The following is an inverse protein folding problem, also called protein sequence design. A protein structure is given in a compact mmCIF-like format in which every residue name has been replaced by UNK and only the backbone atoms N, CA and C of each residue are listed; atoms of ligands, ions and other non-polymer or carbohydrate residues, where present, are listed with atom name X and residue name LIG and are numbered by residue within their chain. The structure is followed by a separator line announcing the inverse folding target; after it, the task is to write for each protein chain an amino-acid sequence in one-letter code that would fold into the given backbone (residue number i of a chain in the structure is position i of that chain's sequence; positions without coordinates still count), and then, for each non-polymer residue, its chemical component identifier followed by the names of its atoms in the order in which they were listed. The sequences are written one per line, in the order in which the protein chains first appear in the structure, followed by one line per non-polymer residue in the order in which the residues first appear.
data_IF_205472248879
#
_entry.id   IF_205472248879
#
_cell.length_a   1.000
_cell.length_b   1.000
_cell.length_c   1.000
_cell.angle_alpha   90.00
_cell.angle_beta   90.00
_cell.angle_gamma   90.00
#
_symmetry.space_group_name_H-M   'P 1'
#
loop_
_entity.id
_entity.type
_entity.pdbx_description
1 polymer ?
#
# COMPACT_ATOMS: atom_id res chain seq x y z
N UNK A 1 0.03 23.11 -14.40
CA UNK A 1 1.64 23.88 -13.25
C UNK A 1 2.22 22.62 -12.90
N UNK A 2 3.27 22.66 -13.68
CA UNK A 2 4.28 20.83 -13.86
C UNK A 2 4.68 20.49 -12.98
N UNK A 3 4.40 19.46 -12.06
CA UNK A 3 4.77 18.84 -10.79
C UNK A 3 6.23 17.95 -11.38
N UNK A 4 7.78 18.92 -10.58
CA UNK A 4 8.70 18.56 -10.82
C UNK A 4 8.94 17.16 -10.01
N UNK A 5 8.74 16.38 -10.74
CA UNK A 5 9.23 14.50 -9.56
C UNK A 5 11.13 15.50 -9.07
N UNK A 6 10.93 15.19 -8.58
CA UNK A 6 12.21 15.71 -7.06
C UNK A 6 13.03 14.68 -7.43
N UNK A 7 14.10 14.40 -8.16
CA UNK A 7 14.87 12.94 -7.97
C UNK A 7 15.17 12.74 -6.64
N UNK A 8 14.81 11.37 -6.15
CA UNK A 8 14.82 10.64 -4.81
C UNK A 8 16.29 10.54 -4.08
N UNK A 9 17.04 10.33 -5.28
CA UNK A 9 18.62 9.72 -5.24
C UNK A 9 19.45 10.85 -5.58
N UNK A 10 20.48 11.31 -4.47
CA UNK A 10 21.82 11.61 -4.61
C UNK A 10 22.53 10.90 -4.84
N UNK A 11 23.38 10.74 -5.85
CA UNK A 11 24.52 9.66 -5.44
C UNK A 11 25.43 10.56 -4.51
N UNK A 12 25.76 9.79 -3.30
CA UNK A 12 27.04 10.17 -2.82
C UNK A 12 28.61 9.83 -3.51
N UNK A 13 29.58 10.73 -3.39
CA UNK A 13 30.70 10.52 -4.28
C UNK A 13 31.10 9.02 -4.53
N UNK A 14 31.29 8.84 -5.48
CA UNK A 14 31.78 7.29 -6.44
C UNK A 14 33.04 6.59 -5.26
N UNK A 15 34.05 7.66 -4.85
CA UNK A 15 35.25 7.61 -4.95
C UNK A 15 35.48 6.59 -3.66
N UNK A 16 34.51 6.43 -2.94
CA UNK A 16 35.24 5.81 -1.07
C UNK A 16 34.71 4.59 -1.66
N UNK A 17 33.50 3.89 -2.30
CA UNK A 17 32.38 2.62 -2.47
C UNK A 17 33.17 1.76 -3.63
N UNK A 18 34.32 2.69 -4.10
CA UNK A 18 34.84 1.62 -5.30
C UNK A 18 35.95 0.82 -5.03
N UNK A 19 36.61 1.55 -4.01
CA UNK A 19 38.06 1.13 -3.42
C UNK A 19 37.77 -0.24 -2.34
N UNK A 20 36.27 0.07 -2.04
CA UNK A 20 35.83 -0.82 -0.96
C UNK A 20 35.02 -2.73 -1.94
N UNK A 21 34.44 -2.58 -2.42
CA UNK A 21 33.86 -3.28 -3.87
C UNK A 21 34.80 -4.29 -4.65
N UNK A 22 36.06 -3.60 -4.94
CA UNK A 22 37.06 -4.45 -5.48
C UNK A 22 37.81 -5.42 -4.34
N UNK A 23 37.64 -4.77 -2.65
CA UNK A 23 37.59 -6.07 -1.88
C UNK A 23 37.33 -7.20 -1.66
N UNK A 24 35.72 -6.76 -2.34
CA UNK A 24 34.98 -8.01 -1.89
C UNK A 24 34.99 -9.18 -3.09
N UNK A 25 35.27 -8.20 -4.50
CA UNK A 25 34.99 -9.55 -5.67
C UNK A 25 36.23 -10.29 -5.73
N UNK A 26 37.39 -10.49 -5.14
CA UNK A 26 38.33 -11.17 -4.89
C UNK A 26 38.04 -12.43 -3.91
N UNK A 27 36.79 -12.25 -3.05
CA UNK A 27 36.25 -13.74 -2.36
C UNK A 27 35.53 -14.46 -3.30
N UNK A 28 34.83 -14.41 -3.96
CA UNK A 28 34.23 -14.86 -5.05
C UNK A 28 34.66 -15.89 -6.41
N UNK A 29 35.76 -15.88 -6.65
CA UNK A 29 36.14 -16.75 -7.69
C UNK A 29 36.60 -17.92 -7.77
N UNK A 30 36.43 -19.08 -7.09
CA UNK A 30 36.50 -20.01 -7.04
C UNK A 30 35.47 -21.44 -5.72
N UNK A 31 34.15 -21.60 -6.60
CA UNK A 31 33.32 -22.66 -6.21
C UNK A 31 32.76 -23.29 -6.93
N UNK A 32 32.49 -23.73 -8.29
CA UNK A 32 31.85 -24.16 -8.44
C UNK A 32 30.97 -25.57 -8.13
N UNK A 33 29.80 -25.42 -7.54
CA UNK A 33 28.91 -26.75 -7.97
C UNK A 33 27.54 -26.34 -6.39
N UNK A 34 26.50 -26.73 -6.84
CA UNK A 34 25.05 -26.19 -6.31
C UNK A 34 24.49 -27.11 -5.20
N UNK A 35 24.06 -26.83 -4.28
CA UNK A 35 23.69 -27.46 -3.11
C UNK A 35 24.34 -27.32 -2.00
N UNK A 36 25.15 -25.88 -1.18
CA UNK A 36 25.48 -27.04 0.36
C UNK A 36 24.69 -25.21 0.87
N UNK A 37 24.45 -25.63 1.69
CA UNK A 37 24.01 -24.80 3.31
C UNK A 37 25.34 -23.40 3.17
N UNK A 38 24.37 -22.29 3.56
CA UNK A 38 25.40 -20.62 3.76
C UNK A 38 26.96 -21.61 4.52
N UNK A 39 27.76 -21.25 4.04
CA UNK A 39 29.42 -21.64 4.32
C UNK A 39 29.19 -20.85 5.69
N UNK A 40 29.14 -21.74 7.09
CA UNK A 40 29.58 -21.10 8.31
C UNK A 40 30.87 -20.88 8.57
N UNK A 41 31.47 -19.71 7.95
CA UNK A 41 32.64 -19.20 8.11
C UNK A 41 33.67 -19.84 9.23
N UNK A 42 34.77 -20.19 8.74
CA UNK A 42 35.91 -20.89 9.76
C UNK A 42 36.03 -20.06 10.93
N UNK A 43 35.89 -20.33 12.11
CA UNK A 43 36.29 -19.27 13.50
C UNK A 43 37.60 -18.88 13.56
N UNK A 44 38.58 -18.86 12.82
CA UNK A 44 39.94 -18.63 12.87
C UNK A 44 40.21 -17.26 12.47
N UNK A 45 39.56 -16.89 11.25
CA UNK A 45 39.71 -15.31 10.51
C UNK A 45 39.14 -14.44 10.91
N UNK A 46 38.02 -14.24 11.97
CA UNK A 46 37.81 -13.57 12.72
C UNK A 46 38.18 -12.31 13.75
N UNK A 47 39.90 -13.17 13.83
CA UNK A 47 40.48 -12.24 15.02
C UNK A 47 41.16 -10.93 14.76
N UNK A 48 41.08 -10.30 13.42
CA UNK A 48 41.87 -9.09 13.17
C UNK A 48 41.12 -7.62 13.93
N UNK A 49 41.49 -7.36 14.80
CA UNK A 49 40.57 -6.27 15.30
C UNK A 49 39.96 -4.86 14.37
N UNK A 50 40.82 -4.45 13.30
CA UNK A 50 40.86 -3.44 12.12
C UNK A 50 39.47 -3.87 11.54
N UNK A 51 39.32 -5.37 11.38
CA UNK A 51 38.27 -5.71 10.53
C UNK A 51 36.87 -6.05 11.30
N UNK A 52 36.60 -6.40 12.36
CA UNK A 52 35.85 -5.86 13.48
C UNK A 52 35.59 -4.52 13.73
N UNK A 53 36.52 -4.09 13.91
CA UNK A 53 35.64 -2.18 13.75
C UNK A 53 35.14 -2.15 12.26
N UNK A 54 35.95 -2.00 11.07
CA UNK A 54 35.49 -1.97 9.96
C UNK A 54 33.93 -2.40 10.11
N UNK A 55 33.58 -3.34 10.29
CA UNK A 55 32.00 -4.24 10.22
C UNK A 55 31.31 -3.47 11.10
N UNK A 56 31.88 -3.32 12.83
CA UNK A 56 30.76 -2.77 13.59
C UNK A 56 30.53 -1.27 12.81
N UNK A 57 31.36 -0.49 12.45
CA UNK A 57 31.25 0.75 11.74
C UNK A 57 30.02 0.72 10.67
N UNK A 58 29.97 -0.21 9.71
CA UNK A 58 29.30 -0.39 8.62
C UNK A 58 27.45 -0.83 9.22
N UNK A 59 27.76 -1.98 10.03
CA UNK A 59 26.80 -1.71 10.95
C UNK A 59 25.81 -0.68 10.97
N UNK A 60 26.69 0.03 12.29
CA UNK A 60 25.99 1.35 12.93
C UNK A 60 25.63 2.03 11.50
N UNK A 61 26.26 2.32 10.66
CA UNK A 61 25.83 3.38 9.95
C UNK A 61 24.26 2.86 9.25
N UNK A 62 24.63 1.31 8.73
CA UNK A 62 23.01 0.75 7.60
C UNK A 62 22.33 0.92 8.96
N UNK A 63 22.34 0.41 10.03
CA UNK A 63 20.82 0.69 10.83
C UNK A 63 20.62 2.03 11.43
N UNK A 64 21.66 3.09 11.27
CA UNK A 64 21.35 4.96 11.13
C UNK A 64 20.00 5.13 10.27
N UNK A 65 20.52 4.37 9.07
CA UNK A 65 19.96 4.80 7.47
C UNK A 65 18.63 3.97 7.55
N UNK A 66 18.77 3.00 7.80
CA UNK A 66 17.61 2.10 8.23
C UNK A 66 16.32 2.87 9.02
N UNK A 67 16.89 3.41 10.59
CA UNK A 67 16.32 4.03 11.36
C UNK A 67 15.76 5.60 11.24
N UNK A 68 16.76 6.17 9.77
CA UNK A 68 16.31 7.12 9.23
C UNK A 68 15.03 7.37 8.26
N UNK A 69 15.04 5.99 7.77
CA UNK A 69 14.11 5.74 6.50
C UNK A 69 12.82 5.57 7.14
N UNK A 70 12.93 4.67 8.50
CA UNK A 70 11.66 4.26 9.04
C UNK A 70 11.18 5.63 9.59
N UNK A 71 11.84 6.58 10.05
CA UNK A 71 11.34 7.55 11.06
C UNK A 71 10.85 8.77 9.69
N UNK A 72 11.24 9.21 8.21
CA UNK A 72 10.67 9.55 7.40
C UNK A 72 9.27 9.40 6.84
N UNK A 73 9.37 7.53 6.34
CA UNK A 73 8.02 6.87 6.60
C UNK A 73 7.22 7.39 7.23
N UNK A 74 7.04 7.24 8.58
CA UNK A 74 6.24 7.86 9.60
C UNK A 74 6.23 8.75 9.29
N UNK A 75 6.74 9.53 9.56
CA UNK A 75 6.34 10.98 9.28
C UNK A 75 5.82 11.38 8.11
N UNK A 76 5.78 10.93 7.12
CA UNK A 76 5.31 10.87 5.65
C UNK A 76 3.56 10.38 5.85
N UNK A 77 3.70 8.96 6.43
CA UNK A 77 2.32 8.53 6.54
C UNK A 77 1.73 9.18 7.64
N UNK A 78 1.97 9.71 8.78
CA UNK A 78 1.27 10.50 9.79
C UNK A 78 0.42 11.93 9.25
N UNK A 79 1.03 12.21 8.18
CA UNK A 79 0.52 13.69 7.28
C UNK A 79 -0.72 13.24 6.48
N UNK A 80 -0.32 12.14 5.85
CA UNK A 80 -0.78 11.32 4.52
C UNK A 80 -2.41 10.88 5.24
N UNK A 81 -2.69 10.50 6.50
CA UNK A 81 -3.47 9.57 7.53
C UNK A 81 -4.31 10.53 7.54
N UNK A 82 -4.55 11.96 7.25
CA UNK A 82 -6.29 12.36 7.54
C UNK A 82 -6.87 12.17 6.01
N UNK A 83 -5.89 12.34 5.18
CA UNK A 83 -6.79 12.07 3.81
C UNK A 83 -6.65 10.87 3.23
N UNK A 84 -6.38 9.82 3.92
CA UNK A 84 -6.97 8.33 3.96
C UNK A 84 -7.98 7.72 4.70
N UNK A 85 -8.37 8.52 5.90
CA UNK A 85 -9.76 8.76 7.02
C UNK A 85 -10.53 9.22 6.01
N UNK A 86 -10.46 10.28 5.52
CA UNK A 86 -11.35 10.82 4.93
C UNK A 86 -12.21 9.71 2.89
N UNK A 87 -10.84 9.60 2.57
CA UNK A 87 -11.27 8.51 1.42
C UNK A 87 -12.07 7.45 2.22
N UNK A 88 -12.00 6.94 3.19
CA UNK A 88 -12.54 5.66 3.58
C UNK A 88 -13.54 5.99 4.04
N UNK A 89 -14.26 7.31 4.87
CA UNK A 89 -15.25 7.45 5.41
C UNK A 89 -16.25 8.20 3.98
N UNK A 90 -15.43 8.59 3.08
CA UNK A 90 -16.58 8.68 1.97
C UNK A 90 -16.81 7.54 0.86
N UNK A 91 -15.96 6.72 0.77
CA UNK A 91 -15.94 5.41 0.19
C UNK A 91 -17.02 3.90 1.03
N UNK A 92 -17.03 4.16 2.39
CA UNK A 92 -18.00 3.70 3.38
C UNK A 92 -19.58 4.22 3.28
N UNK A 93 -19.34 5.62 3.02
CA UNK A 93 -20.51 6.44 2.90
C UNK A 93 -21.07 5.75 1.57
N UNK A 94 -20.44 5.79 0.27
CA UNK A 94 -20.98 6.13 -0.72
C UNK A 94 -21.69 4.37 -0.93
N UNK A 95 -21.10 3.61 -0.36
CA UNK A 95 -21.28 2.09 -0.86
C UNK A 95 -22.43 2.04 0.62
N UNK A 96 -22.47 2.56 1.47
CA UNK A 96 -23.59 2.16 2.55
C UNK A 96 -24.76 3.45 1.85
N UNK A 97 -25.17 3.77 1.32
CA UNK A 97 -26.25 4.46 0.38
C UNK A 97 -26.83 3.07 -0.40
N UNK A 98 -25.94 2.33 -1.29
CA UNK A 98 -26.24 1.09 -1.84
C UNK A 98 -26.74 -0.36 -1.31
N UNK A 99 -25.62 0.05 0.15
CA UNK A 99 -25.94 -1.23 0.63
C UNK A 99 -26.23 -0.68 2.63
N UNK A 100 -26.88 -0.50 2.99
CA UNK A 100 -27.21 0.34 4.12
C UNK A 100 -26.36 -0.56 5.31
N UNK A 101 -26.32 -2.08 5.38
CA UNK A 101 -25.34 -2.85 6.46
C UNK A 101 -24.27 -3.48 6.11
N UNK A 102 -23.47 -2.92 4.92
CA UNK A 102 -22.20 -2.98 4.49
C UNK A 102 -21.19 -2.83 5.65
N UNK A 103 -19.84 -3.44 5.80
CA UNK A 103 -18.67 -3.40 6.26
C UNK A 103 -17.52 -2.83 5.51
N UNK A 104 -17.17 -1.73 5.58
CA UNK A 104 -15.54 -1.65 4.85
C UNK A 104 -14.35 -1.21 5.62
N UNK A 105 -14.01 -2.51 5.90
CA UNK A 105 -12.35 -2.21 6.46
C UNK A 105 -11.09 -2.32 5.49
N UNK A 106 -9.93 -1.45 6.22
CA UNK A 106 -9.21 -1.20 5.37
C UNK A 106 -8.29 -3.07 5.79
N UNK A 107 -7.36 -2.95 4.50
CA UNK A 107 -6.94 -4.12 4.23
C UNK A 107 -5.21 -3.66 3.86
N UNK A 108 -4.71 -4.82 3.43
CA UNK A 108 -2.88 -4.45 2.86
C UNK A 108 -2.41 -3.76 3.44
N UNK A 109 -1.23 -3.01 3.40
CA UNK A 109 -0.11 -2.54 4.25
C UNK A 109 -0.42 -1.46 5.09
N UNK A 110 -1.39 -0.78 4.96
CA UNK A 110 -2.14 0.45 5.88
C UNK A 110 -2.65 -0.26 7.04
N UNK A 111 -3.05 -1.71 6.66
CA UNK A 111 -3.54 -2.02 8.03
C UNK A 111 -2.66 -2.73 8.99
N UNK A 112 -1.57 -3.02 8.12
CA UNK A 112 -0.11 -4.18 8.82
C UNK A 112 0.82 -2.82 9.46
N UNK A 113 0.26 -1.46 9.47
CA UNK A 113 1.60 -0.65 9.19
C UNK A 113 2.94 -0.36 8.82
N UNK A 114 2.93 -0.79 7.34
CA UNK A 114 3.93 -1.39 6.56
C UNK A 114 3.44 -0.19 5.14
N UNK A 115 3.04 0.64 5.41
CA UNK A 115 2.48 1.06 4.04
C UNK A 115 3.73 2.11 4.35
N UNK A 116 4.07 2.36 2.54
CA UNK A 116 4.78 3.09 2.07
C UNK A 116 3.78 4.56 2.33
N UNK A 117 4.50 5.82 1.83
CA UNK A 117 3.59 7.01 1.82
C UNK A 117 3.34 7.03 0.42
N UNK A 118 3.82 6.52 -0.36
CA UNK A 118 3.07 6.49 -1.98
C UNK A 118 2.00 4.48 -1.94
N UNK A 119 2.10 3.53 -0.41
CA UNK A 119 1.42 2.62 -0.91
C UNK A 119 0.15 2.93 -1.53
N UNK A 120 -0.92 2.22 -1.64
CA UNK A 120 -2.71 2.36 -2.01
C UNK A 120 -3.13 2.17 -1.13
N UNK A 121 -4.45 2.51 -0.63
CA UNK A 121 -5.31 2.30 0.19
C UNK A 121 -5.89 1.28 -0.44
N UNK A 122 -6.18 -0.77 0.13
CA UNK A 122 -6.77 -1.00 0.19
C UNK A 122 -8.09 -1.55 1.26
N UNK A 123 -9.36 -1.17 0.72
CA UNK A 123 -10.67 -2.14 1.14
C UNK A 123 -11.23 -3.09 1.05
N UNK A 124 -11.25 -3.59 2.08
CA UNK A 124 -12.58 -4.72 1.58
C UNK A 124 -14.05 -4.64 1.91
N UNK A 125 -14.69 -4.73 1.12
CA UNK A 125 -16.57 -4.43 1.37
C UNK A 125 -17.28 -5.53 1.67
N UNK A 126 -17.53 -6.02 2.74
CA UNK A 126 -18.27 -7.07 3.45
C UNK A 126 -19.95 -6.29 3.40
N UNK A 127 -20.39 -7.39 2.22
CA UNK A 127 -22.12 -7.38 2.36
C UNK A 127 -22.61 -8.19 3.35
N UNK A 128 -24.10 -8.08 3.69
CA UNK A 128 -24.69 -8.80 4.62
C UNK A 128 -25.12 -10.10 3.94
N UNK A 129 -24.75 -10.95 4.72
CA UNK A 129 -25.29 -12.24 4.25
C UNK A 129 -26.77 -12.14 3.87
N UNK A 130 -26.07 -12.35 1.79
CA UNK A 130 -27.62 -12.45 1.13
C UNK A 130 -27.70 -13.77 1.22
N UNK A 131 -29.74 -14.02 1.73
CA UNK A 131 -30.08 -15.42 1.55
C UNK A 131 -30.13 -15.49 0.09
N UNK A 132 -29.39 -16.45 -0.30
CA UNK A 132 -29.57 -17.44 -1.42
C UNK A 132 -31.16 -18.16 -1.58
N UNK A 133 -32.13 -16.89 -1.58
CA UNK A 133 -33.30 -17.65 -2.13
C UNK A 133 -33.46 -17.97 -3.15
N UNK A 134 -34.04 -18.89 -3.66
CA UNK A 134 -33.93 -19.47 -4.97
C UNK A 134 -34.99 -18.40 -5.83
N UNK A 135 -34.96 -17.95 -6.86
CA UNK A 135 -35.50 -17.23 -7.37
C UNK A 135 -37.02 -17.51 -7.04
N UNK A 136 -37.62 -16.79 -6.47
CA UNK A 136 -39.07 -16.95 -6.00
C UNK A 136 -40.13 -17.12 -7.55
N UNK A 137 -40.42 -18.27 -7.31
CA UNK A 137 -40.91 -18.80 -8.55
C UNK A 137 -42.66 -18.46 -8.86
N UNK A 138 -43.10 -17.62 -8.24
CA UNK A 138 -44.37 -17.27 -8.43
C UNK A 138 -44.10 -15.61 -8.26
N UNK A 139 -43.80 -14.93 -9.27
CA UNK A 139 -44.12 -13.36 -9.43
C UNK A 139 -45.49 -12.83 -9.70
N UNK A 140 -46.28 -12.56 -8.35
CA UNK A 140 -47.16 -11.51 -8.57
C UNK A 140 -46.62 -10.38 -9.16
N UNK A 141 -47.92 -9.94 -10.74
CA UNK A 141 -47.59 -9.28 -11.79
C UNK A 141 -46.95 -8.03 -11.81
N UNK A 142 -45.77 -7.94 -10.81
CA UNK A 142 -45.22 -6.28 -10.41
C UNK A 142 -43.75 -6.38 -10.54
N UNK A 143 -43.15 -6.15 -11.47
CA UNK A 143 -41.90 -5.55 -11.25
C UNK A 143 -40.45 -6.90 -11.93
N UNK A 144 -40.11 -6.89 -12.81
CA UNK A 144 -39.03 -7.44 -13.90
C UNK A 144 -38.06 -7.69 -13.05
N UNK A 145 -38.26 -8.42 -12.55
CA UNK A 145 -36.70 -9.23 -11.83
C UNK A 145 -35.67 -9.50 -12.98
N UNK A 146 -36.04 -10.14 -13.85
CA UNK A 146 -35.18 -10.84 -14.91
C UNK A 146 -34.51 -9.35 -15.88
N UNK A 147 -34.54 -8.32 -15.40
CA UNK A 147 -33.96 -7.40 -16.34
C UNK A 147 -32.93 -6.70 -15.52
N UNK A 148 -31.94 -6.79 -14.36
CA UNK A 148 -30.87 -6.48 -13.94
C UNK A 148 -29.84 -7.19 -13.94
N UNK A 149 -29.40 -6.71 -15.50
CA UNK A 149 -27.99 -7.51 -15.60
C UNK A 149 -26.78 -7.10 -14.84
N UNK A 150 -27.37 -6.28 -13.61
CA UNK A 150 -25.82 -5.56 -13.39
C UNK A 150 -25.64 -6.75 -12.28
N UNK A 151 -23.86 -6.69 -11.98
CA UNK A 151 -23.22 -7.13 -10.68
C UNK A 151 -23.27 -6.70 -9.76
N UNK A 152 -23.04 -6.63 -8.31
CA UNK A 152 -22.87 -5.97 -7.30
C UNK A 152 -21.41 -4.82 -7.38
N UNK A 153 -20.40 -5.44 -8.28
CA UNK A 153 -19.69 -5.03 -8.41
C UNK A 153 -19.71 -3.58 -9.32
N UNK A 154 -20.34 -4.24 -10.57
CA UNK A 154 -20.67 -3.06 -11.63
C UNK A 154 -21.46 -1.72 -11.24
N UNK A 155 -22.82 -2.03 -10.18
CA UNK A 155 -23.54 -1.39 -9.86
C UNK A 155 -22.57 -0.21 -8.53
N UNK A 156 -21.83 -0.71 -8.03
CA UNK A 156 -20.85 0.06 -6.82
C UNK A 156 -19.61 0.72 -7.71
N UNK A 157 -19.26 0.19 -8.85
CA UNK A 157 -18.55 0.80 -9.81
C UNK A 157 -18.85 2.41 -10.36
N UNK A 158 -20.45 1.70 -11.23
CA UNK A 158 -20.95 3.01 -11.31
C UNK A 158 -21.20 4.40 -10.64
N UNK A 159 -21.80 3.56 -9.62
CA UNK A 159 -22.36 4.58 -8.12
C UNK A 159 -21.04 5.30 -7.75
N UNK A 160 -19.59 4.94 -7.43
CA UNK A 160 -18.99 5.63 -6.91
C UNK A 160 -18.05 5.90 -8.18
N UNK A 161 -18.20 5.87 -9.52
CA UNK A 161 -18.08 6.80 -10.86
C UNK A 161 -18.62 8.21 -10.67
N UNK A 162 -19.79 8.17 -10.60
CA UNK A 162 -20.42 9.30 -10.05
C UNK A 162 -20.15 10.46 -9.29
N UNK A 163 -19.30 9.78 -8.24
CA UNK A 163 -18.83 10.73 -7.21
C UNK A 163 -18.06 11.84 -7.17
N UNK A 164 -18.07 13.01 -6.85
CA UNK A 164 -17.52 14.26 -6.94
C UNK A 164 -16.05 14.08 -6.96
N UNK A 165 -16.05 13.61 -5.65
CA UNK A 165 -14.45 13.47 -5.04
C UNK A 165 -14.06 11.65 -6.03
N UNK A 166 -14.23 11.55 -6.51
CA UNK A 166 -13.56 9.97 -7.32
C UNK A 166 -12.83 11.15 -8.79
N UNK A 167 -11.62 10.66 -9.16
CA UNK A 167 -11.17 11.54 -10.14
C UNK A 167 -11.40 11.14 -11.40
N UNK A 168 -11.68 11.63 -12.50
CA UNK A 168 -12.33 11.82 -13.69
C UNK A 168 -11.23 10.44 -14.65
N UNK A 169 -12.30 9.27 -15.31
CA UNK A 169 -11.34 8.25 -15.78
C UNK A 169 -10.47 7.55 -15.15
N UNK A 170 -10.58 7.51 -14.11
CA UNK A 170 -9.63 6.89 -12.92
C UNK A 170 -10.05 5.27 -12.49
N UNK A 171 -11.25 5.45 -12.62
CA UNK A 171 -12.16 4.22 -11.78
C UNK A 171 -11.95 3.33 -13.35
N UNK A 172 -11.18 1.82 -12.25
CA UNK A 172 -11.25 0.54 -13.41
C UNK A 172 -12.37 -0.31 -12.22
N UNK A 173 -12.81 -1.64 -12.99
CA UNK A 173 -12.93 -2.81 -12.44
C UNK A 173 -12.35 -4.11 -12.77
N UNK A 174 -12.34 -5.04 -12.15
CA UNK A 174 -11.35 -6.52 -12.74
C UNK A 174 -12.21 -7.40 -12.16
N UNK A 175 -13.34 -8.35 -12.84
CA UNK A 175 -14.22 -8.91 -12.26
C UNK A 175 -13.71 -10.71 -12.52
N UNK A 176 -12.74 -10.84 -13.36
CA UNK A 176 -12.20 -12.10 -13.51
C UNK A 176 -11.02 -12.68 -12.80
N UNK A 177 -11.29 -12.08 -11.53
CA UNK A 177 -10.17 -12.42 -9.95
C UNK A 177 -11.38 -13.14 -8.83
N UNK A 178 -10.14 -14.18 -8.08
CA UNK A 178 -11.11 -14.53 -7.51
C UNK A 178 -11.89 -13.79 -6.22
N UNK A 179 -11.30 -12.62 -6.13
CA UNK A 179 -12.11 -11.36 -5.42
C UNK A 179 -12.11 -9.93 -6.61
N UNK A 180 -12.86 -9.99 -6.90
CA UNK A 180 -13.62 -8.93 -8.12
C UNK A 180 -13.03 -7.07 -7.27
N UNK A 181 -12.16 -6.88 -7.94
CA UNK A 181 -11.11 -5.36 -7.78
C UNK A 181 -12.29 -3.95 -8.04
N UNK A 182 -12.53 -3.23 -7.52
CA UNK A 182 -12.45 -1.65 -8.23
C UNK A 182 -11.61 -0.68 -7.78
N UNK A 183 -11.00 -0.40 -9.07
CA UNK A 183 -9.27 0.47 -8.67
C UNK A 183 -10.05 1.92 -9.24
N UNK A 184 -9.77 2.72 -7.99
CA UNK A 184 -9.75 4.52 -8.54
C UNK A 184 -9.06 5.14 -7.43
N UNK A 185 -8.71 6.60 -7.97
CA UNK A 185 -7.98 7.53 -7.58
C UNK A 185 -8.96 8.74 -6.62
N UNK A 186 -9.37 8.55 -5.60
CA UNK A 186 -9.77 9.65 -5.28
C UNK A 186 -9.01 11.35 -5.26
N UNK A 187 -9.53 12.09 -5.72
CA UNK A 187 -10.00 13.30 -4.72
C UNK A 187 -10.11 14.19 -4.05
N UNK A 188 -8.87 14.36 -2.74
CA UNK A 188 -9.24 14.43 -1.24
C UNK A 188 -9.26 16.29 -1.19
N UNK A 189 -10.36 16.90 -0.90
CA UNK A 189 -10.10 18.64 -0.94
C UNK A 189 -9.23 18.81 0.25
N UNK A 190 -8.41 19.50 0.23
CA UNK A 190 -7.44 19.96 1.16
C UNK A 190 -7.55 20.92 2.05
N UNK A 191 -8.66 21.44 1.91
CA UNK A 191 -9.33 22.59 3.20
C UNK A 191 -9.97 21.13 4.45
N UNK A 192 -11.05 20.42 3.62
CA UNK A 192 -11.60 19.48 4.82
C UNK A 192 -10.82 18.67 5.82
N UNK A 193 -9.50 18.64 5.57
CA UNK A 193 -8.77 17.58 5.90
C UNK A 193 -7.89 18.37 7.36
N UNK A 194 -7.51 19.45 6.74
CA UNK A 194 -7.39 20.64 7.92
C UNK A 194 -7.59 21.30 8.93
N UNK A 195 -8.44 21.35 8.65
CA UNK A 195 -9.92 21.24 9.84
C UNK A 195 -10.40 20.44 11.19
N UNK A 196 -10.04 19.90 10.58
CA UNK A 196 -10.16 18.14 11.24
C UNK A 196 -9.09 17.89 12.59
N UNK A 197 -7.93 18.26 12.05
CA UNK A 197 -6.78 18.80 12.81
C UNK A 197 -6.86 19.77 13.78
N UNK A 198 -7.57 20.85 13.43
CA UNK A 198 -7.03 21.84 14.21
C UNK A 198 -8.24 22.09 15.54
N UNK A 199 -9.32 21.09 15.75
CA UNK A 199 -10.41 20.60 16.62
C UNK A 199 -9.79 20.16 17.75
N UNK A 200 -8.02 19.83 17.98
CA UNK A 200 -7.49 19.00 18.20
C UNK A 200 -6.68 19.85 19.57
N UNK A 201 -7.01 20.91 19.87
CA UNK A 201 -6.25 22.02 21.19
C UNK A 201 -7.28 22.63 22.08
N UNK A 202 -7.12 21.83 23.16
CA UNK A 202 -7.51 22.34 24.65
C UNK A 202 -7.91 23.69 24.83
#
# INVERSE_FOLDING_TARGET
KNFSARQMIQPLPGAILQDRLIAISQLSHDQEHPDVALPLQPPELLTCPTRKASLSLMHNLLHDEIDSFCKQVATENLTRRPYINWAVKRVTRALQVLWPRSRTNIFGSNATGLSLPTSDVDLVVCLPPVRNLEPIKEAGILEGRNSIKETCLQHAARYLGNQEWVKADSLKTVENTAIPIIMLEVDVPHDLVTASASSLHP
#
